data_IF_591138498158
#
_entry.id   IF_591138498158
#
_cell.length_a   1.000
_cell.length_b   1.000
_cell.length_c   1.000
_cell.angle_alpha   90.00
_cell.angle_beta   90.00
_cell.angle_gamma   90.00
#
_symmetry.space_group_name_H-M   'P 1'
#
loop_
_entity.id
_entity.type
_entity.pdbx_description
1 polymer ?
#
# COMPACT_ATOMS: atom_id res chain seq x y z
N UNK A 1 10.18 -5.75 -16.37
CA UNK A 1 10.28 -5.08 -15.28
C UNK A 1 11.02 -4.98 -13.84
N UNK A 2 11.54 -6.69 -13.91
CA UNK A 2 12.57 -6.96 -12.89
C UNK A 2 13.93 -6.14 -13.67
N UNK A 3 14.16 -5.88 -14.78
CA UNK A 3 15.40 -5.62 -15.04
C UNK A 3 15.47 -3.71 -15.71
N UNK A 4 15.86 -2.72 -15.05
CA UNK A 4 15.50 -1.30 -14.89
C UNK A 4 16.17 -0.82 -16.37
N UNK A 5 17.04 -1.07 -16.97
CA UNK A 5 17.10 -0.74 -18.47
C UNK A 5 16.50 -1.22 -19.34
N UNK A 6 15.65 -2.42 -19.05
CA UNK A 6 14.38 -2.29 -20.21
C UNK A 6 13.07 -1.93 -19.84
N UNK A 7 12.89 -1.58 -18.69
CA UNK A 7 11.95 -0.60 -18.06
C UNK A 7 11.89 0.59 -18.87
N UNK A 8 13.23 1.60 -18.35
CA UNK A 8 13.64 2.64 -19.17
C UNK A 8 13.59 2.78 -20.71
N UNK A 9 13.75 1.14 -21.41
CA UNK A 9 13.68 1.54 -22.62
C UNK A 9 11.94 1.43 -23.53
N UNK A 10 11.24 0.66 -22.28
CA UNK A 10 9.85 1.08 -22.51
C UNK A 10 9.35 2.68 -22.15
N UNK A 11 9.85 2.99 -21.09
CA UNK A 11 9.41 4.83 -20.58
C UNK A 11 10.02 5.26 -21.92
N UNK A 12 11.01 5.36 -22.26
CA UNK A 12 11.96 5.70 -23.23
C UNK A 12 11.06 6.10 -24.72
N UNK A 13 10.13 4.78 -24.81
CA UNK A 13 9.90 4.53 -26.15
C UNK A 13 8.42 4.90 -25.84
N UNK A 14 7.98 5.35 -25.21
CA UNK A 14 6.62 5.81 -24.65
C UNK A 14 6.49 7.14 -24.65
N UNK A 15 8.06 7.51 -24.18
CA UNK A 15 8.01 9.44 -24.55
C UNK A 15 8.31 9.79 -25.95
N UNK A 16 8.90 9.15 -26.53
CA UNK A 16 9.22 9.04 -28.16
C UNK A 16 7.88 9.16 -29.01
N UNK A 17 6.87 8.17 -28.59
CA UNK A 17 5.50 8.09 -28.99
C UNK A 17 4.53 9.06 -29.02
N UNK A 18 4.72 9.42 -27.44
CA UNK A 18 3.62 10.36 -27.25
C UNK A 18 3.74 11.98 -26.52
N UNK A 19 5.24 11.94 -26.46
CA UNK A 19 5.85 13.20 -25.89
C UNK A 19 5.51 13.19 -24.65
N UNK A 20 4.77 12.30 -23.56
CA UNK A 20 4.42 12.47 -22.23
C UNK A 20 4.15 11.06 -21.59
N UNK A 21 4.14 10.98 -20.16
CA UNK A 21 3.90 9.80 -19.75
C UNK A 21 2.83 10.33 -18.24
N UNK A 22 2.01 9.94 -18.49
CA UNK A 22 0.90 10.22 -17.34
C UNK A 22 0.29 9.23 -16.26
N UNK A 23 0.45 8.32 -16.74
CA UNK A 23 -0.46 7.02 -15.69
C UNK A 23 0.70 6.02 -16.06
N UNK A 24 0.74 5.66 -14.83
CA UNK A 24 1.40 3.99 -14.29
C UNK A 24 0.48 3.04 -13.50
N UNK A 25 0.39 1.97 -13.89
CA UNK A 25 -0.25 1.13 -13.56
C UNK A 25 0.80 0.22 -13.28
N UNK A 26 0.88 -0.32 -12.28
CA UNK A 26 2.02 -1.78 -11.89
C UNK A 26 1.27 -2.48 -10.87
N UNK A 27 0.65 -3.52 -12.46
CA UNK A 27 -0.26 -4.07 -12.14
C UNK A 27 0.39 -5.45 -12.23
N UNK A 28 2.17 -5.93 -12.99
CA UNK A 28 2.31 -7.06 -13.03
C UNK A 28 2.52 -8.11 -12.07
N UNK A 29 2.53 -9.54 -11.79
CA UNK A 29 2.41 -9.93 -10.91
C UNK A 29 2.60 -11.18 -11.11
N UNK A 30 3.12 -12.59 -9.89
CA UNK A 30 3.34 -13.38 -9.79
C UNK A 30 2.82 -14.18 -8.60
N UNK A 31 2.42 -15.84 -8.45
CA UNK A 31 2.77 -16.34 -7.52
C UNK A 31 3.76 -17.99 -7.14
N UNK A 32 3.63 -18.00 -6.29
CA UNK A 32 4.70 -18.78 -5.60
C UNK A 32 4.82 -19.46 -4.38
N UNK A 33 3.51 -19.86 -4.00
CA UNK A 33 2.70 -20.33 -3.17
C UNK A 33 2.95 -21.47 -1.97
N UNK A 34 3.46 -21.37 -0.66
CA UNK A 34 3.93 -22.62 0.07
C UNK A 34 3.61 -22.18 1.39
N UNK A 35 3.29 -23.09 2.34
CA UNK A 35 3.67 -23.05 3.64
C UNK A 35 4.96 -22.46 3.55
N UNK A 36 5.57 -21.13 4.82
CA UNK A 36 6.78 -20.86 5.09
C UNK A 36 8.05 -21.86 5.19
N UNK A 37 7.51 -22.83 6.00
CA UNK A 37 8.73 -23.78 6.25
C UNK A 37 9.09 -24.48 4.74
N UNK A 38 8.67 -24.80 4.10
CA UNK A 38 8.02 -25.26 2.57
C UNK A 38 8.53 -24.29 1.80
N UNK A 39 8.75 -23.21 1.77
CA UNK A 39 9.18 -22.27 0.74
C UNK A 39 10.72 -21.75 0.80
N UNK A 40 11.20 -22.09 -0.35
CA UNK A 40 12.20 -22.19 -0.76
C UNK A 40 12.82 -20.22 -0.73
N UNK A 41 13.88 -19.65 -0.64
CA UNK A 41 14.51 -18.16 -0.32
C UNK A 41 14.09 -18.04 -1.56
N UNK A 42 14.74 -18.39 -3.03
CA UNK A 42 14.56 -18.44 -4.03
C UNK A 42 13.07 -17.91 -4.71
N UNK A 43 12.20 -18.74 -4.33
CA UNK A 43 10.67 -18.73 -4.66
C UNK A 43 10.21 -17.28 -3.84
N UNK A 44 10.69 -16.80 -2.37
CA UNK A 44 10.49 -15.93 -1.71
C UNK A 44 11.04 -14.57 -2.80
N UNK A 45 12.29 -14.70 -3.03
CA UNK A 45 13.21 -13.07 -3.77
C UNK A 45 12.32 -13.17 -4.84
N UNK A 46 11.73 -14.31 -5.65
CA UNK A 46 11.43 -14.20 -7.17
C UNK A 46 10.29 -13.34 -6.91
N UNK A 47 9.38 -13.41 -6.16
CA UNK A 47 7.91 -12.74 -5.51
C UNK A 47 8.33 -11.35 -5.39
N UNK A 48 9.42 -11.12 -4.32
CA UNK A 48 9.65 -9.70 -4.21
C UNK A 48 10.35 -8.95 -4.92
N UNK A 49 11.09 -9.89 -6.31
CA UNK A 49 11.83 -8.94 -7.26
C UNK A 49 10.43 -8.67 -8.53
N UNK A 50 9.68 -9.04 -8.70
CA UNK A 50 8.55 -9.46 -9.58
C UNK A 50 7.65 -8.17 -8.74
N UNK A 51 7.08 -8.05 -7.88
CA UNK A 51 5.77 -7.10 -7.08
C UNK A 51 6.72 -6.05 -6.29
N UNK A 52 7.46 -6.07 -5.37
CA UNK A 52 8.37 -4.96 -5.15
C UNK A 52 9.13 -4.15 -5.72
N UNK A 53 10.51 -4.81 -6.24
CA UNK A 53 11.57 -4.14 -6.92
C UNK A 53 11.00 -3.49 -8.81
N UNK A 54 10.43 -4.84 -8.98
CA UNK A 54 10.14 -4.64 -10.64
C UNK A 54 8.94 -3.07 -10.70
N UNK A 55 7.76 -3.10 -9.41
CA UNK A 55 7.12 -1.78 -8.97
C UNK A 55 8.16 -0.50 -8.88
N UNK A 56 9.26 -0.61 -8.04
CA UNK A 56 10.04 0.19 -7.66
C UNK A 56 10.61 1.24 -8.97
N UNK A 57 11.14 0.02 -9.80
CA UNK A 57 11.67 0.13 -11.00
C UNK A 57 10.94 0.96 -12.49
N UNK A 58 9.97 0.31 -12.13
CA UNK A 58 8.40 1.66 -13.42
C UNK A 58 8.46 2.77 -12.85
N UNK A 59 7.85 2.91 -11.04
CA UNK A 59 7.77 3.67 -10.93
C UNK A 59 9.43 4.85 -11.03
N UNK A 60 10.48 4.60 -10.58
CA UNK A 60 11.36 5.00 -10.91
C UNK A 60 11.66 5.97 -12.17
N UNK A 61 11.41 5.23 -13.36
CA UNK A 61 11.15 5.27 -14.92
C UNK A 61 10.73 6.89 -15.27
N UNK A 62 9.53 6.91 -14.69
CA UNK A 62 8.69 7.67 -15.03
C UNK A 62 8.52 8.97 -13.90
N UNK A 63 9.23 8.49 -12.98
CA UNK A 63 8.73 9.66 -11.77
C UNK A 63 9.27 11.53 -12.31
N UNK A 64 10.60 11.38 -12.87
CA UNK A 64 11.22 12.62 -12.92
C UNK A 64 10.67 13.23 -13.88
N UNK A 65 10.12 12.77 -15.22
CA UNK A 65 9.23 13.20 -16.18
C UNK A 65 7.64 13.72 -15.74
N UNK A 66 6.87 12.75 -14.41
CA UNK A 66 5.43 13.25 -13.65
C UNK A 66 6.07 14.45 -13.07
N UNK A 67 7.17 14.50 -12.22
CA UNK A 67 7.90 15.88 -11.50
C UNK A 67 7.68 17.01 -12.45
N UNK A 68 8.35 17.21 -13.79
CA UNK A 68 8.71 18.03 -14.96
C UNK A 68 7.15 18.55 -15.32
N UNK A 69 6.46 17.39 -15.55
CA UNK A 69 5.03 17.70 -16.04
C UNK A 69 4.50 18.37 -15.20
N UNK A 70 5.25 18.12 -13.81
CA UNK A 70 3.55 18.81 -13.15
C UNK A 70 2.31 17.85 -12.57
N UNK A 71 2.15 16.29 -13.32
CA UNK A 71 1.15 15.71 -13.57
C UNK A 71 1.49 14.19 -13.30
N UNK A 72 1.56 13.68 -12.81
CA UNK A 72 1.40 12.05 -12.88
C UNK A 72 0.33 11.12 -11.72
N UNK A 73 -0.06 10.01 -12.10
CA UNK A 73 -1.76 8.97 -11.67
C UNK A 73 -0.56 7.83 -11.96
N UNK A 74 -0.59 7.13 -10.67
CA UNK A 74 0.19 5.96 -10.33
C UNK A 74 -0.65 5.18 -9.44
N UNK A 75 -1.19 3.94 -9.96
CA UNK A 75 -1.28 2.58 -9.38
C UNK A 75 -1.13 1.41 -8.62
N UNK A 76 -0.73 1.37 -7.98
CA UNK A 76 0.11 0.26 -6.78
C UNK A 76 -1.21 -0.96 -6.75
N UNK A 77 -0.84 -2.23 -7.18
CA UNK A 77 -1.74 -3.47 -6.89
C UNK A 77 -0.79 -4.26 -5.67
N UNK A 78 -1.95 -3.86 -4.54
CA UNK A 78 -1.85 -4.55 -3.37
C UNK A 78 -2.86 -5.90 -3.30
N UNK A 79 -3.32 -6.53 -2.45
CA UNK A 79 -4.24 -7.49 -2.30
C UNK A 79 -4.85 -7.54 -0.73
N UNK A 80 -6.14 -8.39 -0.77
CA UNK A 80 -6.42 -8.86 0.25
C UNK A 80 -5.01 -9.66 1.19
N UNK A 81 -4.32 -10.57 1.10
CA UNK A 81 -3.13 -11.48 1.35
C UNK A 81 -2.15 -10.45 2.14
N UNK A 82 -1.88 -9.22 1.21
CA UNK A 82 -0.77 -7.91 1.76
C UNK A 82 -1.69 -7.43 3.11
N UNK A 83 -2.96 -7.13 3.24
CA UNK A 83 -3.52 -5.99 3.70
C UNK A 83 -3.77 -6.85 5.07
N UNK A 84 -4.62 -8.35 5.23
CA UNK A 84 -5.30 -9.16 6.08
C UNK A 84 -4.20 -10.52 6.30
N UNK A 85 -3.10 -10.87 5.12
CA UNK A 85 -2.84 -12.04 5.30
C UNK A 85 -3.33 -13.12 4.39
N UNK A 86 -2.97 -14.02 4.27
CA UNK A 86 -3.49 -15.65 4.12
C UNK A 86 -1.96 -16.35 3.91
N UNK A 87 -3.12 -17.31 4.41
CA UNK A 87 -1.85 -19.06 4.74
C UNK A 87 -0.99 -19.38 3.21
N UNK A 88 0.09 -19.53 3.66
CA UNK A 88 1.19 -20.17 2.56
C UNK A 88 1.49 -18.84 1.58
N UNK A 89 1.38 -17.75 2.19
CA UNK A 89 1.42 -16.88 0.99
C UNK A 89 2.62 -15.29 1.98
N UNK A 90 3.31 -15.98 2.30
CA UNK A 90 4.41 -15.05 3.62
C UNK A 90 5.32 -14.05 2.36
N UNK A 91 5.53 -14.88 1.63
CA UNK A 91 6.41 -14.10 0.19
C UNK A 91 5.47 -13.34 -0.78
N UNK A 92 4.10 -13.68 -0.82
CA UNK A 92 3.08 -12.96 -1.77
C UNK A 92 2.86 -11.36 -1.01
N UNK A 93 2.19 -11.85 0.20
CA UNK A 93 1.69 -10.41 1.27
C UNK A 93 2.85 -9.83 2.07
N UNK A 94 3.67 -10.34 2.03
CA UNK A 94 4.83 -9.35 2.23
C UNK A 94 5.33 -8.45 1.45
N UNK A 95 5.26 -8.38 -0.24
CA UNK A 95 5.24 -7.69 -1.32
C UNK A 95 4.38 -6.85 -1.79
N UNK A 96 3.02 -7.61 -1.29
CA UNK A 96 1.53 -6.91 -1.29
C UNK A 96 1.36 -6.05 -0.63
N UNK A 97 1.97 -6.14 0.35
CA UNK A 97 1.55 -5.55 1.88
C UNK A 97 2.97 -4.33 1.73
N UNK A 98 3.86 -4.06 1.24
CA UNK A 98 4.82 -3.19 0.64
C UNK A 98 4.28 -2.28 -0.06
N UNK A 99 3.73 -2.32 -1.11
CA UNK A 99 2.77 -1.32 -1.99
C UNK A 99 2.19 -0.16 -1.51
N UNK A 100 1.59 -0.77 0.27
CA UNK A 100 0.96 0.50 1.28
C UNK A 100 2.16 1.28 1.52
N UNK A 101 3.26 0.83 2.23
CA UNK A 101 4.52 1.64 2.79
C UNK A 101 4.52 2.42 1.61
N UNK A 102 5.17 2.33 0.46
CA UNK A 102 5.36 2.77 -0.75
C UNK A 102 4.96 3.66 -1.39
N UNK A 103 3.69 3.30 -1.58
CA UNK A 103 2.71 4.57 -1.52
C UNK A 103 2.05 5.56 -0.44
N UNK A 104 2.66 5.35 0.71
CA UNK A 104 2.36 6.25 2.17
C UNK A 104 4.05 7.60 1.54
N UNK A 105 5.24 6.63 1.42
CA UNK A 105 5.90 7.72 0.94
C UNK A 105 5.77 8.61 -0.26
N UNK A 106 5.36 8.04 -1.53
CA UNK A 106 5.51 8.52 -2.74
C UNK A 106 4.24 9.50 -2.13
N UNK A 107 3.10 9.37 -2.10
CA UNK A 107 2.53 10.16 -1.85
C UNK A 107 2.45 11.33 -1.14
N UNK A 108 3.69 11.99 -0.26
CA UNK A 108 4.14 12.55 0.21
C UNK A 108 5.50 14.04 -0.54
N UNK A 109 6.56 12.79 -1.42
CA UNK A 109 7.21 13.19 -2.60
C UNK A 109 6.41 13.88 -3.49
N UNK A 110 5.31 13.23 -3.84
CA UNK A 110 5.00 13.72 -5.15
C UNK A 110 3.97 14.25 -4.67
N UNK A 111 3.43 15.18 -3.94
CA UNK A 111 2.71 16.01 -3.57
C UNK A 111 2.60 17.90 -4.22
N UNK A 112 3.69 17.78 -4.11
CA UNK A 112 4.01 19.55 -4.29
C UNK A 112 4.22 19.18 -6.30
N UNK A 113 4.13 18.45 -6.88
CA UNK A 113 3.93 18.18 -8.02
C UNK A 113 3.21 17.30 -8.69
N UNK A 114 2.02 17.56 -8.24
CA UNK A 114 0.42 17.12 -8.32
C UNK A 114 0.95 15.35 -8.82
N UNK A 115 1.39 14.43 -8.26
CA UNK A 115 1.90 13.64 -8.53
C UNK A 115 1.08 12.75 -7.46
N UNK A 116 -0.09 11.60 -7.63
CA UNK A 116 -1.00 11.06 -6.94
C UNK A 116 -0.83 9.89 -7.01
N UNK A 117 -0.32 9.33 -5.66
CA UNK A 117 -0.73 7.66 -5.87
C UNK A 117 -1.49 6.61 -4.92
N UNK A 118 -2.13 5.42 -5.55
CA UNK A 118 -3.10 5.19 -4.58
C UNK A 118 -2.51 3.66 -5.24
N UNK A 119 -3.17 2.67 -4.18
CA UNK A 119 -3.26 1.20 -3.98
C UNK A 119 -4.61 0.46 -4.21
N UNK A 120 -4.70 -0.44 -5.13
CA UNK A 120 -5.57 -1.26 -5.43
C UNK A 120 -5.82 -2.41 -4.49
N UNK A 121 -6.42 -2.80 -3.97
CA UNK A 121 -6.35 -4.70 -3.74
C UNK A 121 -8.00 -5.01 -4.14
N UNK A 122 -7.37 -5.60 -5.53
CA UNK A 122 -8.58 -6.70 -6.06
C UNK A 122 -8.66 -7.50 -5.56
N UNK A 123 -10.01 -8.19 -5.65
CA UNK A 123 -11.18 -9.41 -5.76
C UNK A 123 -11.40 -9.76 -7.20
N UNK A 124 -10.94 -10.38 -8.14
CA UNK A 124 -10.84 -11.08 -9.24
C UNK A 124 -11.11 -12.07 -9.61
N UNK A 125 -11.70 -13.13 -10.22
CA UNK A 125 -11.19 -14.00 -11.27
C UNK A 125 -10.48 -13.97 -12.30
N UNK A 126 -9.25 -14.85 -11.94
CA UNK A 126 -7.85 -14.47 -12.82
C UNK A 126 -7.72 -16.01 -13.72
N UNK A 127 -6.70 -16.13 -14.30
CA UNK A 127 -5.98 -17.01 -14.67
C UNK A 127 -5.55 -17.78 -13.21
N UNK A 128 -5.89 -17.12 -12.31
CA UNK A 128 -4.70 -17.64 -11.08
C UNK A 128 -5.83 -18.55 -10.12
N UNK A 129 -7.12 -18.06 -10.40
CA UNK A 129 -8.18 -18.66 -9.35
C UNK A 129 -8.63 -19.51 -10.02
N UNK A 130 -8.37 -20.09 -11.29
CA UNK A 130 -9.30 -20.72 -11.95
C UNK A 130 -9.30 -22.51 -11.59
N UNK A 131 -10.27 -23.13 -11.61
CA UNK A 131 -10.46 -24.58 -11.40
C UNK A 131 -10.39 -24.09 -9.25
N UNK A 132 -10.31 -23.12 -8.81
CA UNK A 132 -10.62 -23.08 -7.16
C UNK A 132 -11.52 -22.46 -6.86
N UNK A 133 -12.69 -22.03 -7.66
CA UNK A 133 -14.20 -21.56 -7.69
C UNK A 133 -15.01 -22.04 -8.34
N UNK A 134 -16.34 -21.89 -7.59
CA UNK A 134 -17.11 -22.56 -8.53
C UNK A 134 -17.69 -21.58 -9.56
N UNK A 135 -18.28 -21.99 -10.71
CA UNK A 135 -18.31 -21.08 -12.54
C UNK A 135 -19.02 -20.27 -11.62
N UNK A 136 -20.42 -19.88 -11.31
CA UNK A 136 -21.36 -18.87 -10.30
C UNK A 136 -20.65 -17.49 -9.67
N UNK A 137 -19.61 -18.43 -9.25
CA UNK A 137 -18.49 -16.97 -8.09
C UNK A 137 -18.05 -16.27 -8.99
N UNK A 138 -16.98 -17.27 -10.09
CA UNK A 138 -16.34 -16.69 -11.04
C UNK A 138 -17.14 -15.52 -12.02
N UNK A 139 -18.06 -15.65 -12.42
CA UNK A 139 -18.95 -14.96 -13.20
C UNK A 139 -19.22 -13.69 -12.00
N UNK A 140 -19.44 -13.93 -11.11
CA UNK A 140 -19.37 -12.18 -10.36
C UNK A 140 -17.84 -11.61 -10.48
N UNK A 141 -16.68 -12.41 -10.74
CA UNK A 141 -15.60 -11.87 -10.07
C UNK A 141 -14.73 -11.45 -11.25
N UNK A 142 -15.71 -11.56 -12.01
CA UNK A 142 -14.91 -10.89 -13.74
C UNK A 142 -14.45 -9.53 -13.70
N UNK A 143 -12.90 -9.29 -14.31
CA UNK A 143 -11.78 -8.25 -14.02
C UNK A 143 -12.50 -7.00 -14.62
N UNK A 144 -13.34 -6.91 -15.22
CA UNK A 144 -13.88 -5.72 -15.91
C UNK A 144 -14.94 -5.01 -14.99
N UNK A 145 -15.41 -5.74 -13.72
CA UNK A 145 -15.89 -4.99 -12.37
C UNK A 145 -15.12 -4.35 -11.51
N UNK A 146 -13.91 -4.54 -11.66
CA UNK A 146 -12.64 -3.98 -11.02
C UNK A 146 -12.51 -2.03 -11.89
N UNK A 147 -12.64 -2.35 -13.29
CA UNK A 147 -12.03 -1.80 -13.92
C UNK A 147 -12.59 0.15 -13.59
N UNK A 148 -13.76 0.34 -13.45
CA UNK A 148 -13.99 1.40 -12.57
C UNK A 148 -13.48 1.84 -11.30
N UNK A 149 -12.84 1.67 -10.88
CA UNK A 149 -11.95 1.61 -9.59
C UNK A 149 -10.64 1.77 -10.28
N UNK A 150 -10.21 1.00 -10.31
CA UNK A 150 -8.65 1.28 -11.38
C UNK A 150 -8.73 2.62 -12.02
N UNK A 151 -9.86 2.73 -13.01
CA UNK A 151 -9.91 4.24 -13.93
C UNK A 151 -9.71 5.63 -13.07
N UNK A 152 -10.86 5.64 -11.82
CA UNK A 152 -10.92 6.51 -10.99
C UNK A 152 -9.35 6.50 -10.42
N UNK A 153 -9.10 5.35 -9.73
CA UNK A 153 -7.33 6.36 -8.34
C UNK A 153 -6.49 6.42 -9.66
N UNK A 154 -6.98 6.45 -11.26
CA UNK A 154 -5.47 7.18 -12.32
C UNK A 154 -6.35 8.19 -12.76
N UNK A 155 -7.69 9.09 -12.55
CA UNK A 155 -8.12 9.87 -13.09
C UNK A 155 -7.64 11.37 -12.65
N UNK A 156 -7.77 11.72 -13.72
CA UNK A 156 -7.68 13.77 -12.89
C UNK A 156 -8.07 13.88 -11.33
N UNK A 157 -8.92 13.60 -11.35
CA UNK A 157 -9.43 13.67 -10.28
C UNK A 157 -9.25 12.59 -8.77
N UNK A 158 -8.91 11.98 -9.14
CA UNK A 158 -8.26 11.00 -8.69
C UNK A 158 -7.84 11.38 -6.97
N UNK A 159 -8.15 10.73 -6.00
CA UNK A 159 -7.83 10.37 -4.93
C UNK A 159 -6.21 10.73 -4.76
N UNK A 160 -5.57 10.41 -3.53
CA UNK A 160 -4.23 10.08 -3.26
C UNK A 160 -4.06 9.57 -2.01
N UNK A 161 -3.04 8.73 -1.59
CA UNK A 161 -2.60 7.94 -0.71
C UNK A 161 -4.11 6.98 0.06
N UNK A 162 -4.73 6.34 -1.01
CA UNK A 162 -5.93 5.56 -0.90
C UNK A 162 -5.77 4.35 -1.05
N UNK A 163 -6.18 3.07 -0.34
CA UNK A 163 -6.32 1.83 -0.39
C UNK A 163 -7.65 1.35 -1.09
N UNK A 164 -7.89 1.29 -1.93
CA UNK A 164 -9.61 0.92 -2.62
C UNK A 164 -9.50 -0.76 -2.85
N UNK A 165 -10.33 -1.01 -2.05
CA UNK A 165 -10.85 -2.49 -2.29
C UNK A 165 -11.55 -2.83 -3.21
N UNK A 166 -11.77 -3.54 -4.17
CA UNK A 166 -12.34 -3.79 -5.35
C UNK A 166 -13.09 -4.58 -5.76
N UNK A 167 -13.82 -5.38 -5.90
CA UNK A 167 -14.45 -6.64 -6.36
C UNK A 167 -15.91 -6.99 -6.58
N UNK A 168 -16.48 -8.19 -7.67
CA UNK A 168 -17.54 -8.29 -7.83
C UNK A 168 -18.78 -6.60 -8.17
N UNK A 169 -17.77 -5.62 -8.40
CA UNK A 169 -18.71 -4.52 -8.78
C UNK A 169 -19.08 -3.62 -7.67
N UNK A 170 -18.17 -4.22 -6.36
CA UNK A 170 -18.30 -3.34 -5.00
C UNK A 170 -17.08 -2.77 -4.98
N UNK A 171 -17.24 -1.59 -4.14
CA UNK A 171 -15.74 -0.82 -3.69
C UNK A 171 -15.62 -0.71 -2.01
N UNK A 172 -14.86 -0.24 -1.75
CA UNK A 172 -14.45 0.15 -0.51
C UNK A 172 -13.09 0.67 -0.05
N UNK A 173 -13.13 1.31 0.87
CA UNK A 173 -12.01 1.99 1.10
C UNK A 173 -11.02 1.28 2.49
N UNK A 174 -10.24 0.89 2.54
CA UNK A 174 -9.19 0.75 3.65
C UNK A 174 -8.43 1.57 4.13
N UNK A 175 -8.57 1.69 5.57
CA UNK A 175 -8.00 2.45 6.32
C UNK A 175 -7.10 1.72 7.27
N UNK A 176 -5.86 2.88 7.46
CA UNK A 176 -5.08 2.07 8.79
C UNK A 176 -5.34 3.02 9.95
N UNK A 177 -6.07 3.38 11.12
CA UNK A 177 -6.32 3.54 12.75
C UNK A 177 -5.32 3.30 13.44
N UNK A 178 -5.06 4.34 14.26
CA UNK A 178 -3.82 4.05 15.31
C UNK A 178 -5.00 4.19 16.96
N UNK A 179 -5.03 3.79 18.17
CA UNK A 179 -5.45 4.15 19.31
C UNK A 179 -4.99 4.69 19.82
N UNK A 180 -5.73 5.84 20.77
CA UNK A 180 -5.16 6.62 21.77
C UNK A 180 -3.73 6.52 22.00
N UNK A 181 -2.70 7.11 22.19
CA UNK A 181 -1.37 6.94 23.41
C UNK A 181 -1.94 7.09 24.76
N UNK A 182 -1.49 5.48 25.69
CA UNK A 182 -1.48 5.97 26.81
C UNK A 182 -0.09 5.90 27.52
N UNK A 183 0.29 7.00 28.16
CA UNK A 183 1.44 7.39 29.47
C UNK A 183 1.59 6.37 30.40
N UNK A 184 2.47 5.65 30.71
CA UNK A 184 2.66 4.45 31.59
C UNK A 184 4.25 5.12 32.46
N UNK A 185 4.01 6.54 32.82
CA UNK A 185 5.12 6.43 33.66
C UNK A 185 6.41 7.02 33.29
N UNK A 186 6.86 7.14 32.33
CA UNK A 186 8.53 7.25 31.19
C UNK A 186 9.15 6.06 31.48
N UNK A 187 10.36 7.07 32.12
CA UNK A 187 11.38 5.93 32.26
C UNK A 187 11.16 4.95 33.30
N UNK A 188 10.58 4.78 34.16
CA UNK A 188 10.28 3.84 35.25
C UNK A 188 9.02 3.04 34.79
N UNK A 189 8.65 3.04 33.42
CA UNK A 189 7.48 1.81 32.91
C UNK A 189 8.01 0.97 33.25
N UNK A 190 7.22 -0.36 33.54
CA UNK A 190 7.57 -1.71 33.41
C UNK A 190 6.79 -2.60 32.57
N UNK A 191 7.27 -4.10 32.51
CA UNK A 191 6.29 -4.73 31.77
C UNK A 191 4.98 -4.87 32.40
N UNK A 192 4.72 -4.55 33.27
CA UNK A 192 3.49 -5.06 34.41
C UNK A 192 2.74 -4.20 34.15
N UNK A 193 3.14 -2.57 33.90
CA UNK A 193 2.20 -1.67 33.84
C UNK A 193 1.81 -1.63 32.78
N UNK A 194 2.68 -1.90 31.45
CA UNK A 194 1.98 -2.55 29.75
C UNK A 194 0.90 -3.27 30.20
N UNK A 195 1.00 -4.67 30.81
CA UNK A 195 0.56 -5.41 30.63
C UNK A 195 -1.13 -5.28 31.41
N UNK A 196 -1.06 -4.60 32.95
CA UNK A 196 -1.91 -3.77 33.49
C UNK A 196 -3.08 -3.17 33.14
N UNK A 197 -2.32 -2.34 31.71
CA UNK A 197 -2.74 -1.42 31.15
C UNK A 197 -3.54 -1.88 29.55
N UNK A 198 -3.24 -3.18 29.67
CA UNK A 198 -3.41 -3.81 27.96
C UNK A 198 -5.02 -3.18 27.41
N UNK A 199 -5.85 -3.42 28.52
CA UNK A 199 -6.91 -3.15 27.74
C UNK A 199 -7.18 -1.85 27.53
N UNK A 200 -6.70 -0.62 27.74
CA UNK A 200 -6.84 0.48 27.61
C UNK A 200 -5.52 0.79 26.19
N UNK A 201 -4.85 0.46 26.38
CA UNK A 201 -4.52 0.72 25.14
C UNK A 201 -4.87 0.31 23.63
N UNK A 202 -5.26 -1.42 24.08
CA UNK A 202 -5.83 -2.01 22.67
C UNK A 202 -7.45 -1.74 21.87
N UNK A 203 -7.96 -0.53 23.24
CA UNK A 203 -9.36 0.18 22.89
C UNK A 203 -9.23 1.00 21.59
N UNK A 204 -10.13 0.58 20.39
CA UNK A 204 -10.59 1.30 19.52
C UNK A 204 -11.10 2.46 19.76
N UNK A 205 -11.50 2.48 21.07
CA UNK A 205 -12.36 3.85 21.63
C UNK A 205 -11.32 5.03 21.31
N UNK A 206 -11.49 6.07 20.03
CA UNK A 206 -11.38 7.37 19.81
C UNK A 206 -10.00 7.22 18.92
N UNK A 207 -9.91 5.50 17.96
CA UNK A 207 -8.94 5.55 17.05
C UNK A 207 -8.80 6.76 16.16
N UNK A 208 -7.64 6.87 15.90
CA UNK A 208 -7.68 8.22 14.35
C UNK A 208 -6.71 8.12 13.39
N UNK A 209 -7.18 8.21 11.93
CA UNK A 209 -6.33 8.31 11.33
C UNK A 209 -4.58 9.05 11.70
N UNK A 210 -3.55 8.69 11.10
CA UNK A 210 -2.20 8.96 11.16
C UNK A 210 -1.74 9.33 9.62
N UNK A 211 -1.40 10.78 9.86
CA UNK A 211 -1.24 11.13 8.09
C UNK A 211 0.35 11.31 7.79
N UNK A 212 1.06 10.68 8.74
CA UNK A 212 2.57 10.99 8.81
C UNK A 212 3.19 10.38 9.63
N UNK A 213 4.19 10.12 10.03
CA UNK A 213 5.24 9.47 10.81
C UNK A 213 5.19 10.33 12.07
N UNK A 214 5.91 11.71 11.54
CA UNK A 214 6.07 12.52 12.77
C UNK A 214 4.80 12.90 13.90
N UNK A 215 3.66 12.57 12.88
CA UNK A 215 2.53 13.27 13.70
C UNK A 215 1.91 11.62 14.90
N UNK A 216 2.58 10.64 14.56
CA UNK A 216 2.49 9.65 15.85
C UNK A 216 3.79 10.25 16.77
N UNK A 217 4.82 11.13 16.23
CA UNK A 217 5.91 11.29 17.35
C UNK A 217 5.16 12.26 18.22
N UNK A 218 4.64 13.33 17.80
CA UNK A 218 3.84 14.49 17.96
C UNK A 218 2.64 14.04 19.17
N UNK A 219 2.05 13.10 18.64
CA UNK A 219 0.84 12.13 19.62
C UNK A 219 1.50 11.46 21.00
N UNK A 220 2.51 10.93 20.62
CA UNK A 220 3.13 10.35 21.91
C UNK A 220 3.51 11.47 22.77
N UNK A 221 4.73 12.54 22.27
CA UNK A 221 5.06 13.66 23.15
C UNK A 221 3.37 14.50 23.87
N UNK A 222 2.67 14.74 23.04
CA UNK A 222 1.86 15.44 23.66
C UNK A 222 0.77 14.38 24.96
N UNK A 223 0.66 13.52 24.80
CA UNK A 223 0.01 12.27 26.15
C UNK A 223 1.01 12.82 26.93
N UNK A 224 2.10 12.07 26.82
CA UNK A 224 3.48 12.36 28.25
C UNK A 224 3.94 13.56 28.67
N UNK A 225 3.56 14.68 27.37
CA UNK A 225 3.42 15.72 28.46
C UNK A 225 2.47 16.54 29.17
N UNK A 226 1.28 16.43 28.48
CA UNK A 226 -0.25 16.51 29.49
C UNK A 226 0.31 15.68 30.99
N UNK A 227 0.21 14.30 30.83
CA UNK A 227 0.41 13.41 32.34
C UNK A 227 1.90 14.26 32.86
N UNK A 228 2.66 14.63 32.24
CA UNK A 228 3.81 15.57 33.19
C UNK A 228 3.34 17.05 33.66
N UNK A 229 2.43 18.00 33.07
CA UNK A 229 2.15 18.89 32.88
C UNK A 229 3.41 19.65 32.38
N UNK A 230 3.89 19.30 31.13
CA UNK A 230 4.78 19.92 30.25
C UNK A 230 4.18 20.44 29.76
N UNK A 231 4.49 22.04 29.45
CA UNK A 231 3.76 22.82 28.54
C UNK A 231 5.18 22.70 27.09
N UNK A 232 4.11 22.20 26.01
CA UNK A 232 5.14 21.93 24.77
C UNK A 232 5.10 23.63 23.80
N UNK A 233 5.83 24.01 23.69
CA UNK A 233 5.91 25.32 22.75
C UNK A 233 5.36 25.14 21.90
N UNK A 234 4.46 26.24 20.92
CA UNK A 234 3.89 26.00 19.40
C UNK A 234 5.14 26.99 18.55
#
# INVERSE_FOLDING_TARGET
>A
ITKLDQVEAMVAEAKAKWGRVDILINNAGILRDKTFSKMTMDDFKKVVDVHLFGTANCTKAVWETMREQNYGRIMLTSSASGIYGNFGQSNYGAAKAAMVGFMNVLHHEGAKNNIRVNTLAPTAATRMLEGLIPEQVANLMQPELVTPGVLYLVSENAPSKTILGAGAGCFSVVHIYETPAVFLGGANATVDDVAANWEKISSAAGEQSIDAAFAQTNKFVAAAAEALGVKLGG
#
